data_IF_840743696078
#
_entry.id   IF_840743696078
#
_cell.length_a   1.000
_cell.length_b   1.000
_cell.length_c   1.000
_cell.angle_alpha   90.00
_cell.angle_beta   90.00
_cell.angle_gamma   90.00
#
_symmetry.space_group_name_H-M   'P 1'
#
loop_
_entity.id
_entity.type
_entity.pdbx_description
1 polymer ?
#
# COMPACT_ATOMS: atom_id res chain seq x y z
N UNK A 1 -6.15 -3.18 14.98
CA UNK A 1 -5.91 -3.44 13.45
C UNK A 1 -6.65 -4.41 13.02
N UNK A 2 -6.78 -5.02 11.87
CA UNK A 2 -7.14 -6.01 11.06
C UNK A 2 -6.02 -7.31 11.53
N UNK A 3 -6.87 -8.27 11.02
CA UNK A 3 -5.89 -9.41 10.12
C UNK A 3 -4.87 -9.61 9.02
N UNK A 4 -4.20 -10.03 8.71
CA UNK A 4 -3.01 -10.01 7.67
C UNK A 4 -2.39 -8.43 7.44
N UNK A 5 -2.20 -7.37 8.91
CA UNK A 5 -1.16 -6.97 8.83
C UNK A 5 -0.96 -5.81 7.66
N UNK A 6 0.23 -4.74 7.63
CA UNK A 6 0.35 -4.03 6.31
C UNK A 6 0.00 -4.23 5.12
N UNK A 7 0.52 -5.60 4.85
CA UNK A 7 0.40 -6.29 3.54
C UNK A 7 -1.18 -6.28 3.11
N UNK A 8 -1.78 -6.60 3.88
CA UNK A 8 -3.20 -6.98 3.78
C UNK A 8 -4.08 -6.24 3.60
N UNK A 9 -3.80 -4.98 4.72
CA UNK A 9 -4.98 -3.79 4.80
C UNK A 9 -4.42 -2.97 4.42
N UNK A 10 -3.27 -2.13 4.04
CA UNK A 10 -2.87 -1.10 3.80
C UNK A 10 -1.27 -0.84 2.73
N UNK A 11 -0.91 -2.05 2.08
CA UNK A 11 -0.40 -2.12 1.60
C UNK A 11 -0.36 -2.87 0.25
N UNK A 12 -0.09 -4.40 -0.40
CA UNK A 12 0.14 -5.24 -1.12
C UNK A 12 -1.13 -5.30 -1.46
N UNK A 13 -2.27 -5.83 -0.74
CA UNK A 13 -3.69 -6.26 -1.46
C UNK A 13 -4.38 -5.27 -1.71
N UNK A 14 -4.79 -3.81 -0.91
CA UNK A 14 -5.19 -2.85 -1.76
C UNK A 14 -4.79 -2.37 -2.94
N UNK A 15 -3.42 -2.30 -2.66
CA UNK A 15 -2.50 -1.55 -3.63
C UNK A 15 -2.76 -1.91 -5.39
N UNK A 16 -2.59 -3.53 -5.04
CA UNK A 16 -2.76 -4.61 -6.26
C UNK A 16 -4.49 -4.52 -7.18
N UNK A 17 -5.13 -4.26 -5.98
CA UNK A 17 -6.21 -4.29 -6.40
C UNK A 17 -6.85 -2.70 -7.34
N UNK A 18 -6.49 -1.57 -6.87
CA UNK A 18 -6.11 0.10 -7.21
C UNK A 18 -5.06 0.14 -8.68
N UNK A 19 -4.03 -0.94 -8.65
CA UNK A 19 -3.52 -1.20 -9.78
C UNK A 19 -3.83 -2.02 -10.59
N UNK A 20 -4.87 -3.15 -10.71
CA UNK A 20 -5.57 -4.00 -11.43
C UNK A 20 -6.36 -3.13 -12.39
N UNK A 21 -7.70 -2.61 -11.42
CA UNK A 21 -8.57 -1.80 -12.01
C UNK A 21 -8.35 -0.06 -12.78
N UNK A 22 -7.21 0.18 -12.60
CA UNK A 22 -6.60 1.08 -13.15
C UNK A 22 -6.38 0.76 -14.64
N UNK A 23 -5.51 -0.16 -14.67
CA UNK A 23 -4.67 -0.84 -15.66
C UNK A 23 -6.18 -1.11 -16.78
N UNK A 24 -6.72 -1.96 -15.99
CA UNK A 24 -8.41 -2.02 -17.28
C UNK A 24 -8.56 -0.90 -17.73
N UNK A 25 -8.85 0.47 -16.91
CA UNK A 25 -9.47 1.66 -17.57
C UNK A 25 -8.34 2.40 -18.66
N UNK A 26 -7.00 2.11 -18.60
CA UNK A 26 -5.86 2.57 -19.25
C UNK A 26 -6.31 1.61 -21.00
N UNK A 27 -5.86 0.46 -20.71
CA UNK A 27 -6.24 -0.16 -21.68
C UNK A 27 -7.82 0.18 -22.47
N UNK A 28 -8.82 0.04 -21.68
CA UNK A 28 -9.69 0.23 -22.22
C UNK A 28 -9.83 1.50 -22.98
N UNK A 29 -9.11 2.75 -22.67
CA UNK A 29 -8.53 3.97 -23.48
C UNK A 29 -8.17 4.06 -24.23
N UNK A 30 -6.64 2.93 -24.48
CA UNK A 30 -5.48 3.42 -25.27
C UNK A 30 -5.05 2.24 -26.03
N UNK A 31 -5.16 0.72 -25.56
CA UNK A 31 -5.04 -0.01 -26.00
C UNK A 31 -5.77 -1.10 -26.71
N UNK A 32 -7.47 -0.87 -26.23
CA UNK A 32 -8.60 -2.14 -26.84
C UNK A 32 -8.61 -1.74 -28.58
N UNK A 33 -8.65 -0.97 -29.36
CA UNK A 33 -8.84 -0.69 -30.17
C UNK A 33 -7.61 -1.11 -31.36
N UNK A 34 -6.36 -1.83 -30.48
CA UNK A 34 -5.27 -2.14 -31.07
C UNK A 34 -6.12 -4.25 -31.10
N UNK A 35 -6.93 -4.51 -30.65
CA UNK A 35 -7.60 -5.37 -30.37
C UNK A 35 -8.64 -5.80 -31.07
N UNK A 36 -8.95 -4.50 -31.82
CA UNK A 36 -10.41 -4.42 -32.73
C UNK A 36 -11.62 -4.27 -31.93
N UNK A 37 -11.56 -3.83 -30.51
CA UNK A 37 -12.22 -3.48 -29.39
C UNK A 37 -12.74 -1.83 -29.82
N UNK A 38 -13.49 -1.67 -30.10
CA UNK A 38 -14.00 -0.38 -30.37
C UNK A 38 -15.06 0.07 -28.91
N UNK A 39 -14.60 0.69 -28.13
CA UNK A 39 -15.35 1.36 -27.66
C UNK A 39 -16.11 2.98 -27.36
N UNK A 40 -16.99 3.23 -27.05
CA UNK A 40 -17.70 4.47 -27.26
C UNK A 40 -17.90 4.88 -25.59
N UNK A 41 -16.55 6.37 -25.42
CA UNK A 41 -16.38 6.80 -24.27
C UNK A 41 -16.13 5.38 -22.69
N UNK A 42 -15.41 5.49 -22.11
CA UNK A 42 -14.50 4.70 -20.83
C UNK A 42 -14.76 6.06 -19.63
N UNK A 43 -15.41 5.54 -18.96
CA UNK A 43 -15.22 6.72 -17.67
C UNK A 43 -14.78 5.88 -16.32
N UNK A 44 -14.51 6.49 -15.43
CA UNK A 44 -14.17 5.49 -13.96
C UNK A 44 -15.04 6.06 -13.36
N UNK A 45 -15.37 5.30 -12.46
CA UNK A 45 -16.34 5.46 -11.24
C UNK A 45 -15.46 5.24 -9.70
N UNK A 46 -14.70 6.24 -9.36
CA UNK A 46 -13.51 6.38 -8.63
C UNK A 46 -14.64 5.55 -7.50
N UNK A 47 -15.81 5.94 -6.85
CA UNK A 47 -16.21 5.37 -5.94
C UNK A 47 -16.27 3.51 -5.69
N UNK A 48 -16.52 3.37 -6.97
CA UNK A 48 -16.89 1.97 -7.04
C UNK A 48 -15.35 1.09 -6.94
N UNK A 49 -14.39 1.72 -8.03
CA UNK A 49 -13.14 1.03 -7.61
C UNK A 49 -12.53 0.94 -6.20
N UNK A 50 -12.73 2.16 -5.29
CA UNK A 50 -12.45 2.11 -4.07
C UNK A 50 -13.21 1.14 -3.53
N UNK A 51 -14.91 0.97 -3.57
CA UNK A 51 -15.39 0.11 -2.72
C UNK A 51 -14.88 -1.12 -3.05
N UNK A 52 -14.69 -1.93 -4.66
CA UNK A 52 -14.25 -2.62 -4.73
C UNK A 52 -12.87 -2.99 -4.40
N UNK A 53 -12.01 -2.54 -3.54
CA UNK A 53 -10.84 -2.56 -3.28
C UNK A 53 -11.02 -3.31 -1.75
N UNK A 54 -11.98 -2.34 -0.93
CA UNK A 54 -12.03 -2.46 0.51
C UNK A 54 -12.80 -3.99 0.19
N UNK A 55 -13.81 -4.57 -0.83
CA UNK A 55 -14.39 -5.87 -0.14
C UNK A 55 -12.82 -6.77 -0.77
N UNK A 56 -12.00 -6.83 -1.84
CA UNK A 56 -10.62 -7.42 -2.01
C UNK A 56 -10.32 -7.61 -0.58
N UNK A 57 -9.45 -6.52 0.13
CA UNK A 57 -9.31 -6.32 1.43
C UNK A 57 -10.32 -7.29 2.66
N UNK A 58 -11.38 -6.90 2.71
CA UNK A 58 -12.44 -7.58 3.36
C UNK A 58 -12.33 -9.30 2.98
N UNK A 59 -12.30 -9.60 2.01
CA UNK A 59 -12.37 -11.09 1.63
C UNK A 59 -11.01 -11.93 2.26
N UNK A 60 -10.12 -11.20 2.28
CA UNK A 60 -8.71 -11.85 2.28
C UNK A 60 -8.58 -11.87 4.32
N UNK A 61 -8.78 -10.76 4.84
CA UNK A 61 -9.30 -10.85 6.55
C UNK A 61 -10.04 -11.74 7.01
N UNK A 62 -11.42 -12.02 5.99
CA UNK A 62 -12.15 -13.37 5.85
C UNK A 62 -11.06 -14.27 6.08
N UNK A 63 -10.74 -14.75 5.14
CA UNK A 63 -9.81 -16.15 4.54
C UNK A 63 -9.08 -15.94 5.65
N UNK A 64 -8.09 -15.20 5.96
CA UNK A 64 -7.54 -15.23 7.17
C UNK A 64 -7.88 -16.03 8.46
N UNK A 65 -9.09 -15.63 9.18
CA UNK A 65 -9.46 -16.15 9.80
C UNK A 65 -10.03 -17.35 9.94
N UNK A 66 -10.58 -17.51 8.54
CA UNK A 66 -11.04 -19.27 8.45
C UNK A 66 -9.68 -20.05 8.45
N UNK A 67 -8.45 -19.55 8.25
CA UNK A 67 -8.22 -20.52 7.65
C UNK A 67 -7.22 -20.73 9.12
N UNK A 68 -6.94 -19.25 10.13
CA UNK A 68 -6.41 -19.96 11.69
C UNK A 68 -7.43 -20.51 12.32
N UNK A 69 -9.09 -20.59 12.07
CA UNK A 69 -10.15 -21.43 12.36
C UNK A 69 -9.66 -23.15 11.93
N UNK A 70 -9.84 -23.23 11.17
CA UNK A 70 -9.20 -24.58 9.98
C UNK A 70 -8.39 -24.78 10.79
N UNK A 71 -7.04 -24.71 11.07
CA UNK A 71 -5.74 -25.32 11.12
C UNK A 71 -5.71 -24.70 12.85
N UNK A 72 -6.61 -24.92 13.95
CA UNK A 72 -7.26 -24.57 14.88
C UNK A 72 -5.79 -23.86 15.82
N UNK A 73 -5.55 -22.34 15.17
CA UNK A 73 -4.89 -21.56 15.78
C UNK A 73 -6.04 -20.51 16.31
N UNK A 74 -5.39 -20.18 17.70
CA UNK A 74 -6.15 -19.74 18.84
C UNK A 74 -5.92 -18.42 18.24
N UNK A 75 -6.61 -17.49 18.09
CA UNK A 75 -6.66 -15.95 17.76
C UNK A 75 -7.14 -15.27 19.19
N UNK A 76 -6.20 -14.02 19.49
CA UNK A 76 -6.40 -13.27 20.67
C UNK A 76 -6.28 -11.80 19.92
N UNK A 77 -7.46 -11.07 19.81
CA UNK A 77 -7.53 -9.94 19.81
C UNK A 77 -6.99 -8.57 20.46
N UNK A 78 -5.73 -7.98 20.18
CA UNK A 78 -5.36 -7.02 21.16
C UNK A 78 -3.85 -6.49 21.20
N UNK A 79 -3.48 -6.14 22.21
CA UNK A 79 -1.79 -5.63 21.95
C UNK A 79 -1.11 -6.45 23.11
N UNK A 80 -0.52 -7.09 22.40
CA UNK A 80 0.58 -8.14 22.80
C UNK A 80 2.05 -7.73 23.75
N UNK A 81 2.36 -8.16 24.71
CA UNK A 81 3.60 -7.24 25.17
C UNK A 81 4.45 -8.53 26.05
N UNK A 82 5.60 -8.61 26.10
CA UNK A 82 6.42 -9.32 27.02
C UNK A 82 6.08 -8.74 27.90
N UNK A 83 6.23 -9.67 29.39
CA UNK A 83 6.07 -9.72 30.28
C UNK A 83 7.31 -10.33 31.16
N UNK A 84 7.44 -11.70 30.95
CA UNK A 84 9.09 -11.92 31.76
C UNK A 84 8.87 -13.38 30.91
N UNK A 85 10.66 -13.96 31.07
CA UNK A 85 10.96 -15.50 31.14
C UNK A 85 10.43 -16.08 32.16
N UNK A 86 10.10 -17.64 31.68
CA UNK A 86 9.80 -18.39 33.01
C UNK A 86 9.76 -19.43 32.35
N UNK A 87 9.41 -20.52 33.04
CA UNK A 87 10.18 -22.30 32.80
C UNK A 87 9.74 -22.77 32.01
N UNK A 88 10.48 -22.95 30.56
CA UNK A 88 10.42 -23.43 29.24
C UNK A 88 9.30 -22.20 28.57
N UNK A 89 9.65 -20.85 28.22
CA UNK A 89 9.30 -20.27 27.83
C UNK A 89 9.35 -18.63 28.13
N UNK A 90 7.73 -18.00 27.33
CA UNK A 90 8.19 -16.22 27.84
C UNK A 90 6.70 -16.48 27.83
N UNK A 91 6.44 -15.80 29.24
CA UNK A 91 4.72 -14.95 29.57
C UNK A 91 4.90 -13.78 27.86
N UNK A 92 3.62 -13.41 27.59
CA UNK A 92 2.72 -12.45 26.99
C UNK A 92 1.68 -12.08 27.36
N UNK A 93 1.45 -11.03 27.65
CA UNK A 93 0.28 -10.61 28.16
C UNK A 93 -0.22 -9.74 26.66
N UNK A 94 -1.66 -10.32 26.48
CA UNK A 94 -2.97 -9.55 25.92
C UNK A 94 -3.41 -8.48 26.34
N UNK A 95 -3.50 -7.45 25.93
CA UNK A 95 -4.73 -6.34 26.74
C UNK A 95 -5.76 -6.19 25.31
N UNK A 96 -6.87 -5.87 25.03
CA UNK A 96 -7.68 -5.93 24.42
C UNK A 96 -9.09 -6.21 24.52
N UNK A 97 -9.64 -7.21 23.71
CA UNK A 97 -11.38 -7.64 23.80
C UNK A 97 -11.56 -8.60 24.97
N UNK A 98 -9.89 -9.41 25.22
CA UNK A 98 -10.31 -10.07 26.21
C UNK A 98 -8.61 -9.67 26.98
N UNK A 99 -8.17 -9.92 28.51
CA UNK A 99 -7.00 -9.75 28.80
C UNK A 99 -6.72 -11.24 29.43
N UNK A 100 -5.69 -11.26 28.08
CA UNK A 100 -4.71 -12.71 28.32
C UNK A 100 -3.71 -13.12 28.87
N UNK A 101 -3.40 -14.01 29.38
CA UNK A 101 -1.99 -14.58 29.97
C UNK A 101 -1.58 -15.18 29.11
N UNK A 102 -0.46 -15.57 28.22
CA UNK A 102 -0.23 -16.86 27.51
C UNK A 102 1.13 -16.98 27.46
N UNK A 103 1.93 -17.96 27.67
CA UNK A 103 3.07 -18.54 27.64
C UNK A 103 3.22 -19.40 26.40
N UNK A 104 4.72 -19.06 25.53
CA UNK A 104 4.97 -19.52 24.83
C UNK A 104 5.97 -20.21 24.59
N UNK A 105 6.57 -21.20 23.99
CA UNK A 105 8.10 -21.86 24.08
C UNK A 105 8.98 -21.24 23.20
N UNK A 106 7.92 -20.59 22.16
CA UNK A 106 8.99 -19.82 21.24
C UNK A 106 7.92 -18.47 20.36
N UNK A 107 8.76 -18.31 20.54
CA UNK A 107 7.32 -16.64 20.05
C UNK A 107 8.55 -15.75 18.51
N UNK A 108 7.17 -15.84 17.70
CA UNK A 108 7.70 -14.99 16.67
C UNK A 108 7.40 -13.30 17.09
N UNK A 109 8.13 -12.49 16.71
CA UNK A 109 7.57 -11.02 16.88
C UNK A 109 7.42 -10.66 15.37
N UNK A 110 6.38 -10.84 15.28
CA UNK A 110 5.57 -10.11 13.41
C UNK A 110 4.68 -9.00 13.70
N UNK A 111 4.90 -7.82 14.29
CA UNK A 111 4.47 -6.59 14.78
C UNK A 111 4.01 -5.66 13.52
N UNK A 112 4.41 -5.90 12.48
CA UNK A 112 3.93 -5.26 11.13
C UNK A 112 4.56 -4.17 11.53
N UNK A 113 4.45 -3.10 10.59
CA UNK A 113 4.79 -1.78 10.00
C UNK A 113 4.28 -1.01 10.06
N UNK A 114 4.54 0.78 10.44
CA UNK A 114 3.69 1.99 10.25
C UNK A 114 4.14 3.45 9.39
N UNK A 115 3.44 3.71 8.77
CA UNK A 115 4.18 4.91 7.86
C UNK A 115 5.01 5.88 8.71
N UNK A 116 6.18 6.38 7.77
CA UNK A 116 6.75 7.74 9.12
C UNK A 116 6.87 8.68 8.17
N UNK A 117 6.23 9.74 9.11
CA UNK A 117 6.07 11.21 8.42
C UNK A 117 7.91 11.75 8.49
N UNK A 118 7.76 12.25 7.48
CA UNK A 118 8.86 13.35 7.31
C UNK A 118 8.96 14.23 8.58
N UNK A 119 10.03 14.66 8.69
CA UNK A 119 10.13 15.66 10.37
C UNK A 119 10.23 16.87 10.02
N UNK A 120 9.24 17.78 11.11
CA UNK A 120 8.40 18.59 10.68
C UNK A 120 6.70 18.64 9.36
N UNK A 121 6.60 17.73 8.58
CA UNK A 121 5.55 17.28 8.27
C UNK A 121 4.93 16.31 8.34
N UNK A 122 3.96 16.28 9.54
CA UNK A 122 2.94 14.94 9.75
C UNK A 122 2.13 14.53 8.39
N UNK A 123 1.42 13.60 8.85
CA UNK A 123 0.07 13.15 8.17
C UNK A 123 -1.30 13.82 8.58
N UNK A 124 -2.18 14.23 7.72
CA UNK A 124 -3.18 15.11 8.23
C UNK A 124 -3.93 14.25 7.53
N UNK A 125 -3.47 12.92 6.56
CA UNK A 125 -4.77 12.09 5.89
C UNK A 125 -5.60 13.00 5.37
N UNK A 126 -5.52 14.15 4.64
CA UNK A 126 -6.27 14.94 3.71
C UNK A 126 -5.06 15.57 2.60
N UNK A 127 -4.15 16.25 2.93
CA UNK A 127 -3.23 16.89 1.49
C UNK A 127 -1.90 15.84 1.86
N UNK A 128 -1.49 15.91 3.09
CA UNK A 128 -0.46 15.01 3.22
C UNK A 128 -0.62 13.54 3.63
N UNK A 129 -0.45 12.47 2.56
CA UNK A 129 -0.97 11.37 2.79
C UNK A 129 -0.35 10.54 3.25
N UNK A 130 -0.62 9.13 4.25
CA UNK A 130 0.18 8.13 3.99
C UNK A 130 0.30 7.73 2.77
N UNK A 131 -0.04 5.94 2.78
CA UNK A 131 -0.03 4.97 1.88
C UNK A 131 -1.80 4.75 2.63
N UNK A 132 -1.79 4.74 3.64
CA UNK A 132 -3.36 4.31 4.06
C UNK A 132 -4.05 5.23 3.46
N UNK A 133 -4.08 6.89 3.39
CA UNK A 133 -4.74 7.77 2.52
C UNK A 133 -4.56 7.89 1.30
N UNK A 134 -3.56 7.48 0.95
CA UNK A 134 -3.65 7.32 -0.22
C UNK A 134 -4.19 6.20 -1.47
N UNK A 135 -4.18 5.19 -0.45
CA UNK A 135 -5.45 4.19 -1.10
C UNK A 135 -7.27 4.81 -0.52
N UNK A 136 -7.83 5.56 0.05
CA UNK A 136 -8.92 6.18 0.30
C UNK A 136 -9.10 7.52 -0.63
N UNK A 137 -8.59 8.02 -0.97
CA UNK A 137 -8.57 9.12 -1.72
C UNK A 137 -10.50 9.17 -2.68
N UNK A 138 -10.97 9.91 -2.16
CA UNK A 138 -12.49 9.85 -2.85
C UNK A 138 -12.67 10.99 -4.22
N UNK A 139 -11.42 11.50 -4.43
CA UNK A 139 -11.22 12.24 -5.71
C UNK A 139 -10.38 12.00 -6.80
N UNK A 140 -10.09 12.00 -8.15
CA UNK A 140 -9.15 11.75 -8.71
C UNK A 140 -8.32 13.19 -8.58
N UNK A 141 -7.03 13.47 -7.57
CA UNK A 141 -6.11 14.64 -7.82
C UNK A 141 -5.81 15.08 -8.82
N UNK A 142 -5.85 16.38 -9.70
CA UNK A 142 -5.22 17.53 -11.10
C UNK A 142 -3.96 17.01 -10.56
N UNK A 143 -3.58 17.24 -9.68
CA UNK A 143 -1.76 16.99 -9.51
C UNK A 143 -1.52 15.84 -8.14
N UNK A 144 -0.81 15.58 -7.91
CA UNK A 144 -0.12 14.25 -6.75
C UNK A 144 1.32 14.33 -7.13
N UNK A 145 2.05 15.09 -6.24
CA UNK A 145 3.39 14.49 -5.39
C UNK A 145 3.40 13.76 -4.44
N UNK A 146 4.35 12.84 -5.04
CA UNK A 146 4.62 11.45 -4.34
C UNK A 146 6.21 11.51 -3.82
N UNK A 147 6.62 11.54 -2.39
CA UNK A 147 8.16 11.56 -2.06
C UNK A 147 8.28 10.48 -1.66
N UNK A 148 9.59 9.67 -2.35
CA UNK A 148 10.48 8.40 -2.73
C UNK A 148 9.63 7.82 -4.01
N UNK A 149 10.88 7.56 -4.47
CA UNK A 149 10.91 6.58 -5.82
C UNK A 149 10.39 5.01 -5.23
N UNK A 150 10.58 4.94 -4.25
CA UNK A 150 10.41 2.99 -3.66
C UNK A 150 8.85 2.56 -4.43
N UNK A 151 8.78 1.21 -3.93
CA UNK A 151 7.87 0.39 -4.86
C UNK A 151 6.24 1.09 -4.32
N UNK A 152 6.00 1.62 -3.39
CA UNK A 152 5.06 2.43 -2.71
C UNK A 152 4.48 3.71 -3.68
N UNK A 153 5.60 4.48 -3.64
CA UNK A 153 5.31 5.96 -4.34
C UNK A 153 4.98 5.13 -6.06
N UNK A 154 5.93 4.56 -6.74
CA UNK A 154 5.64 4.10 -8.43
C UNK A 154 4.11 3.27 -8.27
N UNK A 155 3.75 2.51 -7.26
CA UNK A 155 2.58 1.91 -7.30
C UNK A 155 1.51 2.80 -7.56
N UNK A 156 1.29 3.59 -6.38
CA UNK A 156 0.41 4.55 -5.85
C UNK A 156 0.32 5.84 -7.53
N UNK A 157 1.28 6.28 -7.81
CA UNK A 157 1.57 7.14 -8.95
C UNK A 157 1.04 6.49 -9.89
N UNK A 158 1.56 5.42 -10.22
CA UNK A 158 0.75 4.66 -11.72
C UNK A 158 -0.36 4.55 -11.49
N UNK A 159 -1.22 4.47 -10.42
CA UNK A 159 -2.82 4.04 -10.24
C UNK A 159 -3.42 5.73 -10.16
N UNK A 160 -2.97 6.90 -9.89
CA UNK A 160 -3.17 7.69 -9.98
C UNK A 160 -2.90 8.34 -11.74
N UNK A 161 -1.85 8.10 -11.89
CA UNK A 161 -2.09 8.78 -13.39
C UNK A 161 -2.15 8.06 -14.46
N UNK A 162 -3.03 6.73 -14.50
CA UNK A 162 -3.61 6.46 -15.17
C UNK A 162 -5.00 6.64 -15.14
N UNK A 163 -5.53 7.25 -13.81
CA UNK A 163 -6.65 8.23 -14.09
C UNK A 163 -6.87 9.55 -14.16
N UNK A 164 -5.59 9.96 -14.91
CA UNK A 164 -5.56 10.82 -15.15
C UNK A 164 -4.44 12.39 -14.39
N UNK A 165 -4.42 11.91 -13.32
CA UNK A 165 -3.25 12.74 -12.22
C UNK A 165 -1.82 13.45 -13.16
N UNK A 166 -1.71 14.27 -13.19
CA UNK A 166 -0.05 14.50 -13.38
C UNK A 166 0.55 14.61 -11.82
N UNK A 167 1.56 13.81 -12.07
CA UNK A 167 2.19 12.77 -11.23
C UNK A 167 3.81 13.05 -11.00
N UNK A 168 4.47 13.76 -9.76
CA UNK A 168 5.62 14.15 -10.06
C UNK A 168 6.14 13.10 -8.57
N UNK A 169 7.37 12.43 -8.65
CA UNK A 169 7.53 11.88 -7.81
C UNK A 169 9.41 12.28 -7.98
N UNK A 170 9.32 12.91 -6.43
CA UNK A 170 10.78 13.21 -5.82
C UNK A 170 11.42 12.29 -4.71
N UNK A 171 12.59 12.35 -5.23
CA UNK A 171 13.44 10.99 -4.86
C UNK A 171 14.80 11.94 -3.97
N UNK A 172 14.96 11.27 -2.79
CA UNK A 172 16.32 12.01 -2.14
C UNK A 172 17.68 11.51 -2.68
N UNK A 173 17.78 10.36 -3.07
CA UNK A 173 18.76 9.75 -3.53
C UNK A 173 18.99 10.01 -5.10
N UNK A 174 20.48 9.99 -5.22
CA UNK A 174 20.43 10.29 -6.41
C UNK A 174 20.49 9.24 -7.71
N UNK A 175 20.07 8.00 -6.86
CA UNK A 175 19.78 6.95 -8.08
C UNK A 175 18.37 6.36 -7.99
N UNK A 176 17.94 5.66 -8.98
CA UNK A 176 15.93 4.97 -8.97
C UNK A 176 16.10 3.58 -8.40
N UNK A 177 15.32 3.67 -7.74
CA UNK A 177 15.60 2.09 -7.00
C UNK A 177 16.77 1.75 -6.44
N UNK A 178 17.18 1.96 -6.29
CA UNK A 178 18.71 1.82 -5.52
C UNK A 178 19.10 0.64 -5.01
N UNK A 179 17.85 -0.24 -4.53
CA UNK A 179 17.82 -1.81 -3.72
C UNK A 179 17.94 -2.48 -4.77
N UNK A 180 17.56 -2.44 -6.25
CA UNK A 180 17.10 -3.12 -7.15
C UNK A 180 18.35 -3.21 -8.02
N UNK A 181 18.61 -4.36 -8.67
CA UNK A 181 19.26 -4.71 -9.45
C UNK A 181 19.76 -3.16 -10.78
N UNK A 182 20.48 -3.16 -11.02
CA UNK A 182 21.07 -1.71 -11.76
C UNK A 182 20.31 -1.81 -13.16
N UNK A 183 20.46 -2.53 -13.93
CA UNK A 183 19.76 -2.88 -15.57
C UNK A 183 18.44 -3.28 -15.38
N UNK A 184 17.70 -3.65 -14.32
CA UNK A 184 16.58 -4.02 -14.00
C UNK A 184 15.98 -1.91 -13.60
N UNK A 185 16.28 -1.68 -12.77
CA UNK A 185 16.18 -0.48 -12.35
C UNK A 185 15.82 0.23 -13.55
N UNK A 186 17.42 0.88 -14.03
CA UNK A 186 17.27 1.17 -16.16
C UNK A 186 15.98 1.05 -16.41
N UNK A 187 15.88 -0.24 -16.74
CA UNK A 187 14.62 -0.41 -18.16
C UNK A 187 13.16 -0.09 -17.28
N UNK A 188 12.96 -0.26 -15.66
CA UNK A 188 11.78 -0.24 -15.32
C UNK A 188 11.60 1.71 -15.20
N UNK A 189 12.58 2.26 -14.74
CA UNK A 189 12.52 3.64 -15.34
C UNK A 189 12.00 3.95 -16.68
N UNK A 190 12.64 3.59 -17.46
CA UNK A 190 11.89 4.13 -18.66
C UNK A 190 10.56 3.31 -18.93
N UNK A 191 10.08 2.57 -18.17
CA UNK A 191 8.56 2.17 -18.57
C UNK A 191 7.67 3.17 -18.09
N UNK A 192 8.27 3.63 -16.30
CA UNK A 192 7.35 4.43 -16.13
C UNK A 192 7.68 6.22 -16.95
N UNK A 193 8.72 6.29 -17.04
CA UNK A 193 8.83 7.81 -17.77
C UNK A 193 7.82 7.50 -19.38
N UNK A 194 8.02 6.32 -19.96
CA UNK A 194 6.48 5.90 -20.83
C UNK A 194 5.24 6.50 -20.42
N UNK A 195 5.13 5.52 -19.22
CA UNK A 195 3.46 5.63 -18.68
C UNK A 195 3.42 7.57 -18.25
N UNK A 196 4.08 8.05 -18.26
CA UNK A 196 4.18 9.74 -18.01
C UNK A 196 4.38 10.07 -16.55
N UNK A 197 5.12 9.47 -15.72
CA UNK A 197 5.51 9.23 -14.11
C UNK A 197 6.62 10.45 -14.74
N UNK A 198 6.52 11.51 -13.85
CA UNK A 198 7.55 12.72 -13.73
C UNK A 198 8.57 12.31 -12.49
N UNK A 199 9.53 11.81 -12.72
CA UNK A 199 10.59 10.93 -11.68
C UNK A 199 11.90 11.84 -11.63
N UNK A 200 12.21 12.60 -10.10
CA UNK A 200 13.15 13.57 -9.92
C UNK A 200 13.58 12.85 -8.63
N UNK A 201 15.01 13.14 -9.50
CA UNK A 201 16.33 12.62 -8.46
C UNK A 201 16.87 13.03 -7.82
N UNK A 202 17.54 13.10 -6.65
CA UNK A 202 18.52 13.90 -5.77
C UNK A 202 17.95 14.84 -5.27
N UNK A 203 16.63 15.45 -4.98
CA UNK A 203 15.73 16.68 -4.78
C UNK A 203 15.10 16.30 -3.44
N UNK A 204 15.98 17.11 -2.26
CA UNK A 204 15.88 16.89 -1.08
C UNK A 204 14.30 17.67 -0.70
N UNK A 205 13.66 17.20 -0.46
CA UNK A 205 11.97 17.80 0.09
C UNK A 205 12.56 18.49 1.36
N UNK A 206 12.37 20.03 1.39
CA UNK A 206 12.14 20.99 2.70
C UNK A 206 10.53 20.68 2.94
N UNK A 207 10.52 21.73 3.67
CA UNK A 207 9.11 22.39 4.12
C UNK A 207 7.63 22.49 2.94
N UNK A 208 6.97 21.69 3.53
CA UNK A 208 5.74 21.07 3.15
C UNK A 208 4.86 22.80 3.15
N UNK A 209 4.62 23.56 2.72
CA UNK A 209 3.71 25.07 2.74
C UNK A 209 2.26 24.92 2.25
#
# INVERSE_FOLDING_TARGET
PALGGTCTNVGCIPSKALLQSSEHFDQANHHFADHGIEMKGVSMDLAKMIARKDTVVKQNNDGILYLLKKNKVSFFHGRAAFSKAVEGGYEVTVTGTANEVLVGKNIIVATGSNARALPGTPFDEINVLSNDGALKVGTVPKKLVLIGSGVIGLEMGSVWRRLGSEVTILEGLPTFLGAVDEQIAKEAKKAFDKQGLKIELGDKVGEIQ
#
